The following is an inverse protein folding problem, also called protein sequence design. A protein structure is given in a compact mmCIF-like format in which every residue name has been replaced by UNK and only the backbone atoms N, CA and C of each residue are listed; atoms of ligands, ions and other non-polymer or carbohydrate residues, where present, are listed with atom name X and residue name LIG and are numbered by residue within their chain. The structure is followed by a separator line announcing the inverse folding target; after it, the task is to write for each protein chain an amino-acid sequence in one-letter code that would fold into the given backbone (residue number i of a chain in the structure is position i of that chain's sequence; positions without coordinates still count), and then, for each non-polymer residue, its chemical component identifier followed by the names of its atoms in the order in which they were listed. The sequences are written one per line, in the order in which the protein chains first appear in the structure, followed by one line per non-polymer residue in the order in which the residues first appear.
data_IF_061968462327
#
_entry.id   IF_061968462327
#
_cell.length_a   1.000
_cell.length_b   1.000
_cell.length_c   1.000
_cell.angle_alpha   90.00
_cell.angle_beta   90.00
_cell.angle_gamma   90.00
#
_symmetry.space_group_name_H-M   'P 1'
#
loop_
_entity.id
_entity.type
_entity.pdbx_description
1 polymer ?
#
# COMPACT_ATOMS: atom_id res chain seq x y z
N UNK A 1 -8.09 -27.18 -26.00
CA UNK A 1 -7.67 -27.38 -24.75
C UNK A 1 -6.46 -27.37 -25.06
N UNK A 2 -6.14 -25.87 -24.20
CA UNK A 2 -4.30 -25.38 -24.37
C UNK A 2 -4.16 -25.37 -22.56
N UNK A 3 -3.34 -26.49 -22.75
CA UNK A 3 -2.56 -26.72 -21.37
C UNK A 3 -1.94 -25.50 -20.46
N UNK A 4 -2.75 -24.59 -19.90
CA UNK A 4 -2.31 -23.48 -18.88
C UNK A 4 -1.00 -23.96 -18.01
N UNK A 5 0.22 -24.70 -17.99
CA UNK A 5 1.00 -24.42 -17.43
C UNK A 5 1.39 -23.75 -16.37
N UNK A 6 0.67 -22.84 -15.36
CA UNK A 6 1.29 -22.09 -14.42
C UNK A 6 1.53 -22.19 -13.45
N UNK A 7 3.02 -21.75 -13.48
CA UNK A 7 3.73 -22.69 -12.76
C UNK A 7 3.63 -21.37 -11.39
N UNK A 8 3.48 -21.75 -10.13
CA UNK A 8 2.32 -21.17 -9.07
C UNK A 8 3.35 -20.36 -8.30
N UNK A 9 4.54 -19.70 -9.12
CA UNK A 9 5.63 -19.08 -8.12
C UNK A 9 5.54 -17.24 -8.29
N UNK A 10 4.55 -16.37 -8.81
CA UNK A 10 4.90 -15.24 -9.42
C UNK A 10 4.48 -14.33 -9.02
N UNK A 11 4.79 -13.46 -8.30
CA UNK A 11 5.00 -12.36 -7.89
C UNK A 11 5.34 -10.80 -9.04
N UNK A 12 5.20 -10.05 -9.12
CA UNK A 12 5.89 -8.94 -10.44
C UNK A 12 5.98 -7.62 -9.64
N UNK A 13 6.74 -7.12 -10.05
CA UNK A 13 7.51 -6.00 -9.27
C UNK A 13 8.05 -4.81 -10.36
N UNK A 14 7.50 -2.95 -10.29
CA UNK A 14 8.11 -2.21 -10.91
C UNK A 14 8.45 -1.24 -9.52
N UNK A 15 9.36 -0.60 -10.53
CA UNK A 15 10.37 0.57 -9.69
C UNK A 15 10.50 1.75 -10.11
N UNK A 16 10.39 2.97 -9.67
CA UNK A 16 10.31 3.92 -10.45
C UNK A 16 11.43 4.34 -10.86
N UNK A 17 12.35 3.80 -11.66
CA UNK A 17 13.47 3.67 -12.06
C UNK A 17 14.40 2.62 -12.79
N UNK A 18 14.31 2.80 -14.13
CA UNK A 18 14.94 1.35 -14.82
C UNK A 18 15.99 0.84 -14.77
N UNK A 19 16.83 1.41 -14.11
CA UNK A 19 18.53 1.12 -13.57
C UNK A 19 18.04 0.01 -12.20
N UNK A 20 17.07 0.04 -11.84
CA UNK A 20 16.84 -0.62 -10.28
C UNK A 20 15.70 -1.94 -10.51
N UNK A 21 15.14 -1.72 -11.63
CA UNK A 21 14.17 -2.80 -12.43
C UNK A 21 15.41 -4.32 -12.42
N UNK A 22 16.51 -4.12 -13.38
CA UNK A 22 17.15 -5.35 -13.40
C UNK A 22 17.49 -6.09 -11.73
N UNK A 23 17.98 -5.05 -11.14
CA UNK A 23 18.38 -5.69 -9.66
C UNK A 23 17.49 -6.72 -9.18
N UNK A 24 16.05 -5.58 -9.00
CA UNK A 24 14.85 -6.50 -8.40
C UNK A 24 14.51 -7.81 -9.09
N UNK A 25 14.61 -7.87 -10.60
CA UNK A 25 14.37 -8.99 -11.66
C UNK A 25 14.71 -10.16 -10.81
N UNK A 26 16.47 -10.12 -10.70
CA UNK A 26 17.22 -11.40 -10.13
C UNK A 26 16.72 -11.84 -8.71
N UNK A 27 16.35 -10.88 -7.90
CA UNK A 27 15.95 -10.90 -6.52
C UNK A 27 14.33 -11.77 -6.23
N UNK A 28 13.36 -11.56 -7.38
CA UNK A 28 12.42 -12.29 -7.93
C UNK A 28 12.18 -13.44 -8.16
N UNK A 29 13.39 -13.80 -9.63
CA UNK A 29 13.60 -14.83 -9.66
C UNK A 29 14.43 -16.06 -8.87
N UNK A 30 14.81 -15.98 -7.66
CA UNK A 30 15.00 -16.68 -6.65
C UNK A 30 13.63 -17.13 -5.95
N UNK A 31 13.08 -17.88 -7.23
CA UNK A 31 12.35 -19.03 -6.58
C UNK A 31 11.64 -19.72 -5.38
N UNK A 32 12.52 -19.36 -4.33
CA UNK A 32 13.09 -20.59 -3.20
C UNK A 32 11.93 -19.57 -2.11
N UNK A 33 11.75 -18.41 -2.08
CA UNK A 33 11.26 -17.97 -1.23
C UNK A 33 9.42 -17.57 -1.76
N UNK A 34 9.28 -17.93 -2.90
CA UNK A 34 7.86 -17.84 -3.23
C UNK A 34 6.80 -18.76 -3.06
N UNK A 35 7.42 -20.02 -3.01
CA UNK A 35 6.98 -21.17 -3.17
C UNK A 35 5.71 -21.32 -2.33
N UNK A 36 5.63 -20.64 -1.51
CA UNK A 36 4.49 -20.72 0.03
C UNK A 36 3.35 -19.41 0.08
N UNK A 37 2.47 -20.08 0.13
CA UNK A 37 1.26 -19.13 -0.09
C UNK A 37 1.19 -18.02 0.99
N UNK A 38 1.09 -18.70 2.15
CA UNK A 38 1.51 -17.58 2.65
C UNK A 38 2.04 -16.44 3.73
N UNK A 39 3.50 -17.06 2.72
CA UNK A 39 4.97 -16.16 2.79
C UNK A 39 4.61 -15.54 1.84
N UNK A 40 3.95 -15.57 0.80
CA UNK A 40 3.62 -14.23 -0.31
C UNK A 40 2.76 -13.61 -0.08
N UNK A 41 1.28 -14.06 1.27
CA UNK A 41 0.60 -13.05 1.85
C UNK A 41 1.30 -11.96 2.72
N UNK A 42 2.37 -12.43 3.28
CA UNK A 42 2.84 -11.90 4.34
C UNK A 42 3.97 -10.66 3.65
N UNK A 43 4.77 -11.20 2.99
CA UNK A 43 5.44 -10.30 1.72
C UNK A 43 4.70 -9.13 1.31
N UNK A 44 3.46 -9.64 0.96
CA UNK A 44 2.33 -8.72 -0.06
C UNK A 44 2.01 -7.50 1.36
N UNK A 45 1.25 -8.39 2.18
CA UNK A 45 0.83 -7.16 3.30
C UNK A 45 1.50 -6.43 4.14
N UNK A 46 2.89 -6.74 4.12
CA UNK A 46 4.55 -6.45 5.15
C UNK A 46 4.49 -4.76 4.49
N UNK A 47 4.66 -4.42 3.25
CA UNK A 47 5.13 -3.52 2.46
C UNK A 47 4.26 -2.01 3.27
N UNK A 48 4.75 -0.72 2.72
CA UNK A 48 4.92 -0.43 1.24
C UNK A 48 6.96 -1.03 1.51
N UNK A 49 6.95 -1.53 0.31
CA UNK A 49 8.53 -1.92 0.09
C UNK A 49 9.05 -0.87 -0.52
N UNK A 50 10.20 -0.57 0.10
CA UNK A 50 11.20 0.30 -0.70
C UNK A 50 12.79 -0.03 -0.44
N UNK A 51 13.48 -0.22 -2.36
CA UNK A 51 15.21 -0.38 -2.48
C UNK A 51 15.66 1.09 -2.60
N UNK A 52 16.70 1.40 -2.04
CA UNK A 52 17.32 2.37 -1.73
C UNK A 52 16.57 4.01 -2.32
N UNK A 53 15.77 3.87 -1.24
CA UNK A 53 14.76 5.08 -1.19
C UNK A 53 13.73 5.30 -2.03
N UNK A 54 13.35 4.22 -3.42
CA UNK A 54 12.64 4.35 -4.56
C UNK A 54 11.20 3.39 -4.17
N UNK A 55 10.04 3.62 -4.03
CA UNK A 55 9.25 2.75 -4.18
C UNK A 55 9.06 1.24 -4.94
N UNK A 56 9.09 0.43 -4.59
CA UNK A 56 8.73 -1.31 -5.33
C UNK A 56 7.29 -1.51 -5.26
N UNK A 57 6.79 -1.43 -6.30
CA UNK A 57 5.49 -1.85 -6.29
C UNK A 57 5.08 -3.41 -6.91
N UNK A 58 4.85 -4.03 -5.42
CA UNK A 58 4.71 -5.11 -5.69
C UNK A 58 3.07 -5.71 -5.91
N UNK A 59 2.86 -6.83 -6.99
CA UNK A 59 1.31 -7.20 -7.02
C UNK A 59 1.46 -8.60 -7.43
N UNK A 60 0.16 -9.30 -6.87
CA UNK A 60 0.15 -11.05 -7.31
C UNK A 60 -0.21 -10.84 -8.84
N UNK A 61 0.74 -11.81 -9.42
CA UNK A 61 0.33 -12.05 -10.63
C UNK A 61 -0.50 -13.30 -10.23
N UNK A 62 -1.57 -13.24 -11.75
CA UNK A 62 -2.48 -14.27 -11.97
C UNK A 62 -2.12 -14.91 -13.52
N UNK A 63 -2.33 -16.14 -13.55
CA UNK A 63 -1.98 -16.79 -14.37
C UNK A 63 -3.18 -16.54 -15.36
N UNK A 64 -2.76 -15.59 -16.64
CA UNK A 64 -3.70 -15.35 -17.20
C UNK A 64 -3.43 -13.83 -17.78
N UNK A 65 -3.23 -13.45 -17.29
CA UNK A 65 -2.67 -11.65 -17.30
C UNK A 65 -1.36 -11.84 -17.80
N UNK A 66 -1.08 -10.07 -18.79
CA UNK A 66 -0.05 -9.87 -19.75
C UNK A 66 0.47 -9.10 -18.56
N UNK A 67 1.77 -8.50 -18.67
CA UNK A 67 2.50 -7.62 -18.13
C UNK A 67 1.74 -6.31 -17.96
N UNK A 68 1.00 -6.39 -19.11
CA UNK A 68 0.59 -4.60 -19.64
C UNK A 68 -0.72 -4.42 -19.17
N UNK A 69 -1.32 -5.61 -18.49
CA UNK A 69 -2.69 -5.62 -18.13
C UNK A 69 -3.27 -4.96 -16.44
N UNK A 70 -1.56 -5.41 -15.85
CA UNK A 70 -1.02 -5.24 -14.59
C UNK A 70 -1.29 -3.65 -14.34
N UNK A 71 -1.80 -3.57 -13.15
CA UNK A 71 -1.79 -1.80 -12.74
C UNK A 71 -0.98 -1.96 -12.06
N UNK A 72 0.66 -0.89 -12.24
CA UNK A 72 0.85 -0.20 -11.44
C UNK A 72 1.21 1.41 -10.73
N UNK A 73 0.26 1.88 -11.34
CA UNK A 73 -0.13 3.15 -10.96
C UNK A 73 -0.71 3.42 -9.74
N UNK A 74 -0.63 2.64 -8.80
CA UNK A 74 -1.35 2.71 -7.65
C UNK A 74 -1.15 1.59 -6.26
N UNK A 75 -0.50 2.61 -5.33
CA UNK A 75 -0.52 0.94 -3.71
C UNK A 75 -0.86 2.00 -2.60
N UNK A 76 -1.30 0.44 -1.75
CA UNK A 76 -1.78 0.68 -0.92
C UNK A 76 -0.48 1.57 0.32
N UNK A 77 -0.91 2.54 1.00
CA UNK A 77 -0.05 3.26 2.47
C UNK A 77 -0.87 3.03 3.82
N UNK A 78 -0.12 2.89 4.71
CA UNK A 78 -0.76 3.26 5.82
C UNK A 78 -0.34 4.70 6.16
N UNK A 79 -1.45 5.66 6.31
CA UNK A 79 -0.96 7.20 6.52
C UNK A 79 -1.21 7.28 7.84
N UNK A 80 -0.68 8.28 8.86
CA UNK A 80 -0.60 8.57 10.29
C UNK A 80 -1.10 9.91 10.07
N UNK A 81 -2.34 10.38 10.19
CA UNK A 81 -3.03 11.67 10.52
C UNK A 81 -2.53 12.43 11.67
N UNK A 82 -2.06 12.77 12.04
CA UNK A 82 -1.34 13.76 12.75
C UNK A 82 -1.98 15.43 13.05
N UNK A 83 -2.61 15.93 14.11
CA UNK A 83 -2.56 17.30 14.51
C UNK A 83 -3.98 17.42 14.81
N UNK A 84 -4.82 16.21 14.56
CA UNK A 84 -6.28 16.83 14.73
C UNK A 84 -6.66 16.88 16.45
N UNK A 85 -7.42 17.67 16.54
CA UNK A 85 -8.18 17.77 17.90
C UNK A 85 -8.94 16.36 18.40
N UNK A 86 -8.85 16.37 19.92
CA UNK A 86 -9.37 15.08 20.17
C UNK A 86 -11.07 14.77 19.75
N UNK A 87 -11.82 15.83 19.70
CA UNK A 87 -12.90 15.57 19.25
C UNK A 87 -12.90 14.98 17.40
N UNK A 88 -11.85 15.16 16.94
CA UNK A 88 -11.50 14.49 15.11
C UNK A 88 -11.07 13.60 15.33
N UNK A 89 -10.96 12.63 16.17
CA UNK A 89 -9.98 11.29 16.07
C UNK A 89 -11.07 10.15 16.27
N UNK A 90 -12.09 10.52 15.60
CA UNK A 90 -13.12 9.17 15.36
C UNK A 90 -12.70 8.90 13.67
N UNK A 91 -13.71 7.39 14.09
CA UNK A 91 -13.81 6.55 12.65
C UNK A 91 -14.52 7.40 11.52
N UNK A 92 -15.61 8.48 12.10
CA UNK A 92 -16.30 9.10 10.78
C UNK A 92 -15.30 9.73 10.35
N UNK A 93 -14.52 10.72 11.02
CA UNK A 93 -13.56 11.73 10.40
C UNK A 93 -12.48 10.96 9.76
N UNK A 94 -11.77 9.94 10.27
CA UNK A 94 -10.98 9.34 9.00
C UNK A 94 -11.72 8.86 7.83
N UNK A 95 -12.80 8.51 7.74
CA UNK A 95 -13.40 7.94 6.50
C UNK A 95 -13.80 9.23 5.45
N UNK A 96 -13.85 10.41 5.99
CA UNK A 96 -13.70 11.47 5.31
C UNK A 96 -12.58 12.30 4.97
N UNK A 97 -11.16 11.92 6.13
CA UNK A 97 -10.02 12.44 5.89
C UNK A 97 -9.82 11.62 4.81
N UNK A 98 -9.71 10.10 4.73
CA UNK A 98 -8.65 9.23 3.59
C UNK A 98 -8.99 9.43 2.38
N UNK A 99 -10.59 9.83 1.83
CA UNK A 99 -10.81 10.34 0.62
C UNK A 99 -10.10 11.15 0.19
N UNK A 100 -9.03 12.40 0.84
CA UNK A 100 -8.81 13.58 0.49
C UNK A 100 -7.19 12.76 0.34
N UNK A 101 -6.82 11.52 0.38
CA UNK A 101 -5.30 11.48 0.35
C UNK A 101 -5.43 10.45 -0.47
N UNK A 102 -6.59 9.55 -0.48
CA UNK A 102 -6.55 8.16 -2.01
C UNK A 102 -7.86 7.26 -1.37
N UNK A 103 -8.09 6.23 -2.17
CA UNK A 103 -9.16 5.50 -2.28
C UNK A 103 -8.47 4.81 -0.83
N UNK A 104 -9.83 5.15 -0.43
CA UNK A 104 -9.67 4.82 1.56
C UNK A 104 -10.12 3.23 1.88
N UNK A 105 -9.34 2.31 2.16
CA UNK A 105 -9.33 0.79 2.35
C UNK A 105 -9.24 0.48 3.66
N UNK A 106 -8.93 0.96 4.35
CA UNK A 106 -9.00 0.67 6.19
C UNK A 106 -8.81 1.83 7.19
N UNK A 107 -9.63 1.30 8.30
CA UNK A 107 -8.98 2.74 9.31
C UNK A 107 -8.85 1.91 10.46
N UNK A 108 -7.84 2.40 11.12
CA UNK A 108 -7.20 2.10 12.54
C UNK A 108 -7.66 3.35 13.44
N UNK A 109 -8.69 3.50 13.79
CA UNK A 109 -9.00 4.50 15.36
C UNK A 109 -9.05 3.96 16.48
N UNK A 110 -8.09 4.25 17.63
CA UNK A 110 -7.95 4.01 18.52
C UNK A 110 -9.66 4.38 19.47
N UNK A 111 -9.87 3.01 20.15
CA UNK A 111 -11.42 2.86 20.84
C UNK A 111 -11.09 3.65 21.99
N UNK A 112 -12.32 4.71 22.37
CA UNK A 112 -12.96 5.14 23.25
C UNK A 112 -12.82 4.75 24.69
N UNK A 113 -11.68 5.03 25.85
CA UNK A 113 -11.22 4.61 26.81
C UNK A 113 -9.94 4.54 26.98
N UNK A 114 -8.42 4.01 25.88
CA UNK A 114 -7.83 3.69 25.72
C UNK A 114 -7.09 5.43 26.08
N UNK A 115 -6.61 5.99 27.62
CA UNK A 115 -6.29 6.68 27.92
C UNK A 115 -4.91 7.76 27.43
N UNK A 116 -4.53 7.18 26.24
CA UNK A 116 -3.17 7.24 25.52
C UNK A 116 -3.67 8.35 25.12
N UNK A 117 -3.11 9.73 24.92
CA UNK A 117 -2.90 10.89 24.06
C UNK A 117 -3.12 10.12 22.33
N UNK A 118 -3.51 9.25 21.84
CA UNK A 118 -2.79 8.81 20.72
C UNK A 118 -2.66 10.17 19.35
N UNK A 119 -1.45 10.58 19.16
CA UNK A 119 -0.96 11.30 18.68
C UNK A 119 -1.80 11.52 17.50
N UNK A 120 -1.80 10.38 16.31
CA UNK A 120 -2.27 10.75 15.25
C UNK A 120 -3.79 8.90 15.04
N UNK A 121 -4.51 9.11 13.95
CA UNK A 121 -5.23 8.27 13.41
C UNK A 121 -4.54 7.30 12.59
N UNK A 122 -4.94 6.17 11.84
CA UNK A 122 -4.09 5.62 10.57
C UNK A 122 -5.19 5.15 10.19
N UNK A 123 -4.90 5.50 8.73
CA UNK A 123 -5.60 5.12 7.48
C UNK A 123 -5.36 4.47 6.52
N UNK A 124 -5.64 3.18 5.53
CA UNK A 124 -5.12 2.67 4.70
C UNK A 124 -5.88 3.66 3.68
N UNK A 125 -5.12 3.68 2.76
CA UNK A 125 -5.17 4.35 1.77
C UNK A 125 -4.46 3.99 0.14
N UNK A 126 -4.62 3.89 -0.53
CA UNK A 126 -4.78 3.05 -2.29
C UNK A 126 -4.14 4.85 -2.66
N UNK A 127 -3.14 4.90 -3.10
CA UNK A 127 -2.22 6.12 -3.45
C UNK A 127 -1.99 5.65 -4.96
N UNK A 128 -2.47 6.82 -5.94
CA UNK A 128 -1.78 7.21 -7.79
C UNK A 128 -0.29 7.56 -6.89
N UNK A 129 0.70 6.53 -7.11
CA UNK A 129 2.22 6.98 -7.10
C UNK A 129 2.64 7.94 -8.24
N UNK A 130 1.76 8.28 -9.31
CA UNK A 130 2.34 9.28 -10.29
C UNK A 130 1.74 10.41 -9.60
N UNK A 131 0.83 10.82 -8.83
CA UNK A 131 0.89 12.03 -8.05
C UNK A 131 1.99 12.16 -6.72
N UNK A 132 1.88 13.45 -6.60
CA UNK A 132 2.80 13.91 -5.47
C UNK A 132 1.95 13.67 -4.38
N UNK A 133 2.55 13.24 -3.38
CA UNK A 133 1.87 12.84 -1.71
C UNK A 133 0.99 14.04 -1.28
N UNK A 134 -0.02 14.20 -0.63
CA UNK A 134 -0.62 14.99 0.16
C UNK A 134 0.28 15.34 1.28
N UNK A 135 0.91 16.71 1.47
CA UNK A 135 1.43 16.96 2.75
C UNK A 135 0.57 17.29 3.91
N UNK A 136 -0.65 18.07 3.35
CA UNK A 136 -1.50 18.09 4.72
C UNK A 136 -3.03 18.46 3.99
N UNK A 137 -4.02 19.19 4.78
CA UNK A 137 -4.72 19.55 4.61
C UNK A 137 -5.34 20.51 5.22
N UNK A 138 -6.65 21.55 5.06
CA UNK A 138 -7.33 22.48 6.11
C UNK A 138 -8.30 22.17 7.14
N UNK A 139 -8.36 22.43 8.27
CA UNK A 139 -9.45 21.84 8.88
C UNK A 139 -9.95 23.53 10.01
N UNK A 140 -11.43 23.37 9.35
CA UNK A 140 -12.07 24.54 9.70
C UNK A 140 -12.51 23.91 11.35
N UNK A 141 -12.07 25.29 11.94
CA UNK A 141 -12.09 25.13 13.55
C UNK A 141 -13.89 25.38 13.58
N UNK A 142 -14.08 24.25 14.84
CA UNK A 142 -14.89 24.26 15.18
C UNK A 142 -15.49 25.58 16.25
N UNK A 143 -16.43 26.41 15.72
CA UNK A 143 -16.56 27.58 16.39
C UNK A 143 -17.72 27.64 17.66
#
# INVERSE_FOLDING_TARGET
MESINGNLSQIISQTANLSCFDEVHDLVSDSSLADNKEDKLKILSAGPWSIRGLLLVLKEWSSGLVLEEIDFQSYPFWVQVHGLPPDFKSTDNANKIGPKIGALLDVDVPRSGQLVWNKFIRVKVDVDVRNRLKTGFLLKRAT
#
